data_IF_521689353856
#
_entry.id   IF_521689353856
#
_cell.length_a   1.000
_cell.length_b   1.000
_cell.length_c   1.000
_cell.angle_alpha   90.00
_cell.angle_beta   90.00
_cell.angle_gamma   90.00
#
_symmetry.space_group_name_H-M   'P 1'
#
loop_
_entity.id
_entity.type
_entity.pdbx_description
1 polymer ?
#
# COMPACT_ATOMS: atom_id res chain seq x y z
N UNK A 1 1.51 29.18 -52.18
CA UNK A 1 0.73 27.55 -51.28
C UNK A 1 1.59 27.17 -50.18
N UNK A 2 0.74 27.15 -48.74
CA UNK A 2 0.72 27.29 -47.31
C UNK A 2 0.87 25.82 -46.95
N UNK A 3 1.50 25.57 -46.00
CA UNK A 3 0.92 24.69 -45.05
C UNK A 3 1.67 24.43 -43.72
N UNK A 4 1.04 25.73 -43.03
CA UNK A 4 1.29 25.36 -41.32
C UNK A 4 1.62 23.86 -40.93
N UNK A 5 2.06 23.65 -40.58
CA UNK A 5 2.30 22.35 -38.74
C UNK A 5 1.69 22.83 -37.67
N UNK A 6 0.76 22.25 -37.18
CA UNK A 6 0.62 23.00 -35.95
C UNK A 6 1.03 21.08 -34.43
N UNK A 7 2.19 22.04 -33.95
CA UNK A 7 2.41 21.24 -32.92
C UNK A 7 1.53 21.22 -31.71
N UNK A 8 0.88 20.55 -31.21
CA UNK A 8 0.18 20.64 -30.04
C UNK A 8 1.30 20.56 -28.94
N UNK A 9 1.71 20.87 -27.99
CA UNK A 9 2.23 20.78 -26.82
C UNK A 9 1.48 20.06 -25.93
N UNK A 10 1.70 19.02 -25.17
CA UNK A 10 1.42 18.37 -23.95
C UNK A 10 2.19 18.78 -22.80
N UNK A 11 1.29 19.73 -22.06
CA UNK A 11 1.86 19.98 -20.78
C UNK A 11 1.20 19.26 -19.89
N UNK A 12 2.41 18.47 -19.57
CA UNK A 12 2.40 17.17 -18.36
C UNK A 12 3.08 18.34 -16.97
N UNK A 13 2.02 18.24 -16.15
CA UNK A 13 2.14 19.61 -14.80
C UNK A 13 2.69 18.32 -13.71
N UNK A 14 3.98 18.35 -13.57
CA UNK A 14 4.29 17.58 -12.49
C UNK A 14 4.44 18.24 -11.20
N UNK A 15 3.90 17.43 -10.17
CA UNK A 15 3.54 18.57 -8.64
C UNK A 15 4.93 18.59 -8.29
N UNK A 16 4.72 19.97 -8.01
CA UNK A 16 5.94 20.84 -7.27
C UNK A 16 6.11 20.32 -5.45
N UNK A 17 6.76 19.86 -4.95
CA UNK A 17 7.14 19.93 -3.72
C UNK A 17 7.83 21.00 -3.05
N UNK A 18 7.04 21.50 -2.55
CA UNK A 18 7.41 22.88 -1.64
C UNK A 18 7.95 22.46 -0.67
N UNK A 19 9.55 22.49 -1.20
CA UNK A 19 10.81 22.16 0.22
C UNK A 19 10.73 23.63 0.68
N UNK A 20 9.98 24.16 2.11
CA UNK A 20 10.98 24.79 2.76
C UNK A 20 11.67 25.42 3.17
N UNK A 21 13.19 25.83 2.55
CA UNK A 21 14.34 25.68 3.25
C UNK A 21 14.40 26.94 4.30
N UNK A 22 13.93 26.63 5.58
CA UNK A 22 14.21 27.79 7.07
C UNK A 22 15.52 27.85 6.93
N UNK A 23 16.36 28.95 7.06
CA UNK A 23 17.93 29.26 6.79
C UNK A 23 18.02 31.05 7.75
N UNK A 24 17.64 30.81 8.88
CA UNK A 24 17.81 32.14 9.26
C UNK A 24 18.13 32.04 11.14
N UNK A 25 19.05 31.60 11.27
CA UNK A 25 19.39 32.19 13.16
C UNK A 25 18.89 33.11 13.52
N UNK A 26 17.96 33.47 14.52
CA UNK A 26 17.60 34.25 15.18
C UNK A 26 17.62 33.84 16.76
N UNK A 27 18.67 34.15 17.30
CA UNK A 27 18.62 34.26 18.97
C UNK A 27 17.63 34.55 19.39
N UNK A 28 16.87 34.15 20.68
CA UNK A 28 15.78 34.29 21.51
C UNK A 28 15.76 33.44 22.62
N UNK A 29 16.45 34.62 23.63
CA UNK A 29 16.27 34.12 25.05
C UNK A 29 14.89 33.30 25.56
N UNK A 30 15.22 31.81 25.68
CA UNK A 30 14.36 31.14 26.63
C UNK A 30 14.34 31.29 28.05
N UNK A 31 14.00 32.28 28.66
CA UNK A 31 13.69 31.85 30.35
C UNK A 31 13.27 30.86 30.96
N UNK A 32 13.82 29.63 31.27
CA UNK A 32 13.76 28.85 32.32
C UNK A 32 13.08 29.17 33.44
N UNK A 33 11.49 29.02 33.38
CA UNK A 33 10.86 29.16 34.89
C UNK A 33 11.06 27.81 35.40
N UNK A 34 11.95 27.57 36.42
CA UNK A 34 12.23 26.58 37.00
C UNK A 34 11.51 26.24 38.67
N UNK A 35 9.97 25.50 38.61
CA UNK A 35 9.47 25.23 39.28
C UNK A 35 10.56 24.16 40.17
N UNK A 36 10.30 24.62 41.67
CA UNK A 36 11.24 23.78 42.51
C UNK A 36 9.87 22.88 43.29
N UNK A 37 10.04 22.02 42.86
CA UNK A 37 9.19 21.16 43.96
C UNK A 37 9.93 20.49 45.15
N UNK A 38 9.91 20.81 46.38
CA UNK A 38 10.56 20.33 47.92
C UNK A 38 9.00 19.55 48.09
N UNK A 39 10.12 18.37 48.50
CA UNK A 39 9.41 17.35 48.95
C UNK A 39 9.99 16.79 50.36
N UNK A 40 9.11 17.53 51.25
CA UNK A 40 9.12 17.31 52.30
C UNK A 40 7.77 16.14 52.95
N UNK A 41 8.67 15.09 54.16
CA UNK A 41 7.70 14.19 54.90
C UNK A 41 6.39 14.77 55.78
N UNK A 42 5.41 14.62 55.84
CA UNK A 42 5.10 13.72 56.78
C UNK A 42 3.64 13.00 56.79
N UNK A 43 4.08 11.41 57.58
CA UNK A 43 2.43 10.61 57.32
C UNK A 43 2.10 11.21 58.53
N UNK A 44 0.55 11.21 59.55
CA UNK A 44 0.02 10.16 59.55
C UNK A 44 -1.19 10.77 60.27
N UNK A 45 -2.52 9.66 60.12
CA UNK A 45 -3.75 9.10 60.18
C UNK A 45 -5.00 10.22 60.32
N UNK A 46 -6.16 9.58 60.04
CA UNK A 46 -7.34 10.26 60.59
C UNK A 46 -8.31 10.12 59.46
N UNK A 47 -9.04 8.98 59.85
CA UNK A 47 -10.54 8.16 58.84
C UNK A 47 -11.67 9.54 59.13
N UNK A 48 -12.73 8.94 57.65
CA UNK A 48 -14.23 9.13 58.10
C UNK A 48 -14.67 10.99 57.64
N UNK A 49 -15.24 10.75 56.36
CA UNK A 49 -16.14 11.47 56.31
C UNK A 49 -16.30 11.20 54.26
N UNK A 50 -17.18 10.26 54.00
CA UNK A 50 -18.17 10.39 53.31
C UNK A 50 -18.44 11.59 52.74
N UNK A 51 -18.87 11.39 51.06
CA UNK A 51 -19.91 11.59 50.08
C UNK A 51 -18.84 13.20 49.27
N UNK A 52 -19.36 12.93 48.05
CA UNK A 52 -19.14 13.76 47.04
C UNK A 52 -18.05 14.36 46.10
N UNK A 53 -17.68 13.09 45.40
CA UNK A 53 -17.04 13.57 44.17
C UNK A 53 -17.60 12.69 42.99
N UNK A 54 -18.85 12.65 42.82
CA UNK A 54 -19.08 12.18 41.01
C UNK A 54 -19.22 13.71 40.76
N UNK A 55 -17.99 14.35 39.89
CA UNK A 55 -18.13 15.38 38.56
C UNK A 55 -16.71 16.24 38.88
N UNK A 56 -16.36 15.03 37.50
CA UNK A 56 -15.46 15.81 36.55
C UNK A 56 -15.17 14.71 35.20
N UNK A 57 -16.57 14.54 34.80
CA UNK A 57 -16.29 13.79 32.78
C UNK A 57 -16.15 15.48 32.29
N UNK A 58 -14.25 15.41 31.79
CA UNK A 58 -13.87 16.60 31.24
C UNK A 58 -14.88 17.23 30.08
N UNK A 59 -15.98 17.41 30.15
CA UNK A 59 -16.42 18.27 28.77
C UNK A 59 -15.54 19.64 28.99
N UNK A 60 -14.42 19.53 27.83
CA UNK A 60 -13.62 20.35 27.19
C UNK A 60 -14.38 20.59 25.65
N UNK A 61 -15.59 21.55 26.48
CA UNK A 61 -16.49 22.11 25.01
C UNK A 61 -14.90 23.73 25.21
N UNK A 62 -13.99 23.28 24.35
CA UNK A 62 -13.47 24.25 24.26
C UNK A 62 -14.24 24.90 23.10
N UNK A 63 -14.54 25.88 23.82
CA UNK A 63 -15.30 27.28 22.96
C UNK A 63 -14.56 27.45 21.76
N UNK A 64 -14.90 27.35 20.97
CA UNK A 64 -14.51 27.73 19.82
C UNK A 64 -13.96 29.31 19.51
N UNK A 65 -12.96 29.55 19.06
CA UNK A 65 -13.00 31.16 18.68
C UNK A 65 -13.87 31.92 17.42
N UNK A 66 -14.54 32.82 17.68
CA UNK A 66 -14.76 33.80 16.15
C UNK A 66 -14.49 33.04 15.15
N UNK A 67 -13.00 33.11 14.96
CA UNK A 67 -12.13 33.04 13.83
C UNK A 67 -12.49 31.13 13.46
N UNK A 68 -12.47 30.50 14.60
CA UNK A 68 -13.22 28.92 14.32
C UNK A 68 -14.25 28.92 13.99
N UNK A 69 -15.34 29.72 14.21
CA UNK A 69 -16.32 29.40 13.88
C UNK A 69 -16.45 29.95 12.26
N UNK A 70 -16.36 30.84 12.28
CA UNK A 70 -16.28 31.87 10.45
C UNK A 70 -15.47 30.73 9.73
N UNK A 71 -14.02 30.13 10.26
CA UNK A 71 -13.71 29.09 9.23
C UNK A 71 -14.59 27.83 8.43
N UNK A 72 -15.80 27.28 10.23
CA UNK A 72 -16.15 26.60 10.02
C UNK A 72 -17.43 26.44 8.79
N UNK A 73 -17.91 28.06 9.21
CA UNK A 73 -19.37 28.28 8.56
C UNK A 73 -18.59 28.56 6.77
N UNK A 74 -17.68 28.75 6.38
CA UNK A 74 -16.72 28.93 5.36
C UNK A 74 -16.64 27.06 5.04
N UNK A 75 -16.07 26.79 5.17
CA UNK A 75 -15.93 25.04 4.97
C UNK A 75 -17.46 24.61 4.50
N UNK A 76 -18.61 24.77 5.27
CA UNK A 76 -19.86 24.24 5.02
C UNK A 76 -20.60 24.93 3.90
N UNK A 77 -20.27 26.03 3.71
CA UNK A 77 -20.72 26.63 2.29
C UNK A 77 -19.88 26.10 1.24
N UNK A 78 -18.60 26.30 1.05
CA UNK A 78 -17.68 25.14 0.56
C UNK A 78 -18.04 23.56 0.02
N UNK A 79 -18.57 23.19 1.14
CA UNK A 79 -19.29 21.86 0.74
C UNK A 79 -20.56 21.65 0.10
N UNK A 80 -21.38 22.77 0.72
CA UNK A 80 -22.79 22.59 -0.63
C UNK A 80 -22.34 23.15 -2.22
N UNK A 81 -21.35 23.99 -2.51
CA UNK A 81 -20.97 24.76 -3.47
C UNK A 81 -20.64 23.18 -4.55
N UNK A 82 -19.30 22.05 -3.99
CA UNK A 82 -19.07 21.36 -4.64
C UNK A 82 -19.40 20.29 -5.27
N UNK A 83 -20.62 20.29 -4.33
CA UNK A 83 -21.44 19.01 -4.91
C UNK A 83 -21.89 18.92 -6.83
N UNK A 84 -21.51 20.36 -6.92
CA UNK A 84 -22.17 20.81 -8.66
C UNK A 84 -20.62 20.27 -9.26
N UNK A 85 -19.39 20.24 -8.77
CA UNK A 85 -17.98 20.48 -9.55
C UNK A 85 -18.03 19.47 -10.45
N UNK A 86 -17.67 19.39 -11.53
CA UNK A 86 -17.09 18.43 -12.27
C UNK A 86 -15.53 18.80 -12.81
N UNK A 87 -14.59 17.15 -12.75
CA UNK A 87 -14.87 16.27 -12.44
C UNK A 87 -15.29 15.60 -11.14
N UNK A 88 -16.54 14.48 -11.19
CA UNK A 88 -16.57 14.49 -9.20
C UNK A 88 -15.62 13.93 -8.62
N UNK A 89 -14.60 13.19 -9.06
CA UNK A 89 -13.27 12.81 -8.53
C UNK A 89 -12.74 14.07 -7.63
N UNK A 90 -12.82 15.49 -8.10
CA UNK A 90 -12.40 16.58 -7.10
C UNK A 90 -13.44 16.85 -6.72
N UNK A 91 -14.61 16.62 -6.25
CA UNK A 91 -15.80 16.51 -5.26
C UNK A 91 -15.67 15.64 -4.03
N UNK A 92 -15.48 14.62 -4.31
CA UNK A 92 -14.79 13.35 -3.58
C UNK A 92 -13.38 13.70 -2.88
N UNK A 93 -12.71 14.39 -3.48
CA UNK A 93 -11.43 14.47 -2.53
C UNK A 93 -11.10 16.04 -1.90
N UNK A 94 -11.82 16.68 -2.18
CA UNK A 94 -12.35 18.24 -1.49
C UNK A 94 -13.50 18.03 -0.47
N UNK A 95 -14.19 16.78 -0.75
CA UNK A 95 -15.26 16.76 0.22
C UNK A 95 -14.47 16.11 1.44
N UNK A 96 -13.88 14.50 1.33
CA UNK A 96 -13.11 14.46 2.47
C UNK A 96 -12.06 15.05 2.73
N UNK A 97 -11.09 15.69 2.27
CA UNK A 97 -10.17 16.87 3.05
C UNK A 97 -11.04 18.41 4.19
N UNK A 98 -12.16 18.27 3.51
CA UNK A 98 -12.90 19.16 4.59
C UNK A 98 -12.99 18.55 5.73
N UNK A 99 -13.94 17.14 5.49
CA UNK A 99 -14.38 16.47 6.47
C UNK A 99 -12.88 15.86 7.32
N UNK A 100 -11.97 15.66 6.78
CA UNK A 100 -10.36 15.35 7.63
C UNK A 100 -10.60 16.82 8.87
N UNK A 101 -10.53 18.06 7.95
CA UNK A 101 -10.15 18.82 8.63
C UNK A 101 -11.36 19.31 9.59
N UNK A 102 -12.60 18.99 9.28
CA UNK A 102 -14.09 18.90 10.27
C UNK A 102 -13.09 18.08 12.02
N UNK A 103 -12.00 16.86 11.68
CA UNK A 103 -12.26 15.60 12.93
C UNK A 103 -12.32 16.31 14.21
N UNK A 104 -11.24 17.75 14.42
CA UNK A 104 -10.73 18.38 15.53
C UNK A 104 -11.54 19.14 16.00
N UNK A 105 -12.58 19.14 15.17
CA UNK A 105 -13.39 20.41 15.64
C UNK A 105 -14.89 19.80 15.62
N UNK A 106 -15.41 18.49 15.08
CA UNK A 106 -16.91 17.97 15.42
C UNK A 106 -16.63 16.59 14.60
N UNK A 107 -16.05 15.60 15.25
CA UNK A 107 -15.31 14.36 15.31
C UNK A 107 -17.00 13.61 14.82
N UNK A 108 -17.94 13.72 15.32
CA UNK A 108 -18.80 12.72 14.84
C UNK A 108 -19.38 13.26 13.23
N UNK A 109 -19.59 14.25 12.89
CA UNK A 109 -19.42 14.72 11.54
C UNK A 109 -18.41 14.39 10.93
N UNK A 110 -17.36 14.74 11.37
CA UNK A 110 -16.58 14.36 10.41
C UNK A 110 -16.36 12.64 10.03
N UNK A 111 -16.34 11.85 11.03
CA UNK A 111 -17.06 10.58 10.97
C UNK A 111 -17.95 9.88 9.95
N UNK A 112 -18.92 10.49 10.23
CA UNK A 112 -19.97 10.03 9.23
C UNK A 112 -20.00 10.87 7.83
N UNK A 113 -19.16 11.75 7.60
CA UNK A 113 -19.17 12.34 6.23
C UNK A 113 -18.17 11.76 5.65
N UNK A 114 -16.98 11.61 6.19
CA UNK A 114 -15.71 10.12 5.89
C UNK A 114 -16.37 8.71 5.12
N UNK A 115 -17.04 8.43 5.72
CA UNK A 115 -17.89 7.37 5.95
C UNK A 115 -19.21 7.20 4.43
N UNK A 116 -20.27 8.07 4.52
CA UNK A 116 -21.01 8.48 3.62
C UNK A 116 -19.79 8.62 2.16
N UNK A 117 -18.65 9.45 1.84
CA UNK A 117 -17.84 9.94 1.22
C UNK A 117 -17.42 7.95 0.23
N UNK A 118 -16.66 7.49 1.27
CA UNK A 118 -16.37 6.26 1.11
C UNK A 118 -17.25 5.77 0.41
N UNK A 119 -18.71 4.96 1.11
CA UNK A 119 -19.77 4.20 0.10
C UNK A 119 -20.47 5.19 -1.27
N UNK A 120 -19.79 6.43 -0.99
CA UNK A 120 -20.18 6.86 -2.28
C UNK A 120 -19.17 6.90 -3.61
N UNK A 121 -18.66 6.73 -3.34
CA UNK A 121 -17.38 6.58 -4.88
C UNK A 121 -17.45 5.81 -5.88
N UNK A 122 -18.43 4.13 -5.74
CA UNK A 122 -18.94 3.55 -6.77
C UNK A 122 -20.12 4.42 -7.47
N UNK A 123 -20.61 5.30 -6.60
CA UNK A 123 -21.92 5.67 -6.76
C UNK A 123 -21.86 6.81 -8.17
N UNK A 124 -20.62 7.52 -7.70
CA UNK A 124 -20.04 8.47 -8.56
C UNK A 124 -19.08 8.61 -9.83
N UNK A 125 -18.90 7.68 -9.83
CA UNK A 125 -18.19 6.94 -10.75
C UNK A 125 -18.42 6.50 -11.93
N UNK A 126 -19.31 6.41 -13.12
CA UNK A 126 -20.10 5.75 -13.70
C UNK A 126 -18.70 4.55 -14.60
N UNK A 127 -19.15 3.60 -14.14
CA UNK A 127 -17.92 2.59 -14.80
C UNK A 127 -18.42 2.96 -16.59
N UNK A 128 -16.89 3.40 -17.15
CA UNK A 128 -16.93 3.13 -18.68
C UNK A 128 -17.68 1.83 -19.15
N UNK A 129 -18.16 2.21 -19.95
CA UNK A 129 -19.21 1.18 -21.08
C UNK A 129 -18.29 -0.08 -21.71
N UNK A 130 -19.41 -0.97 -21.71
CA UNK A 130 -19.20 -2.30 -22.56
C UNK A 130 -18.31 -3.64 -21.50
N UNK A 131 -17.29 -3.07 -20.82
CA UNK A 131 -16.77 -4.24 -20.11
C UNK A 131 -16.84 -3.66 -18.93
N UNK A 132 -17.89 -3.84 -17.98
CA UNK A 132 -18.60 -3.55 -16.61
C UNK A 132 -17.42 -4.32 -15.51
N UNK A 133 -16.54 -5.32 -16.19
CA UNK A 133 -15.77 -6.13 -15.50
C UNK A 133 -14.24 -6.06 -15.17
N UNK A 134 -14.22 -5.12 -16.60
CA UNK A 134 -12.35 -4.93 -16.28
C UNK A 134 -12.28 -4.11 -15.36
N UNK A 135 -11.25 -4.58 -14.36
CA UNK A 135 -10.45 -3.52 -13.02
C UNK A 135 -10.27 -2.37 -13.80
N UNK A 136 -9.34 -2.36 -14.90
CA UNK A 136 -8.75 -1.00 -15.31
C UNK A 136 -10.35 0.29 -15.72
N UNK A 137 -11.51 -0.25 -15.31
CA UNK A 137 -12.55 0.83 -15.07
C UNK A 137 -12.81 1.26 -13.96
N UNK A 138 -11.82 0.53 -12.70
CA UNK A 138 -12.31 0.68 -11.62
C UNK A 138 -10.93 1.46 -10.88
N UNK A 139 -9.94 1.69 -11.28
CA UNK A 139 -8.85 2.15 -11.08
C UNK A 139 -9.13 3.48 -10.15
N UNK A 140 -9.74 4.68 -10.72
CA UNK A 140 -9.91 6.01 -10.04
C UNK A 140 -11.08 5.97 -8.62
N UNK A 141 -11.92 4.68 -8.87
CA UNK A 141 -13.07 4.56 -7.98
C UNK A 141 -11.49 3.97 -6.47
N UNK A 142 -11.00 2.63 -7.09
CA UNK A 142 -10.30 2.38 -5.69
C UNK A 142 -8.90 3.40 -5.52
N UNK A 143 -8.33 4.51 -5.66
CA UNK A 143 -8.02 5.41 -5.65
C UNK A 143 -8.21 6.16 -4.62
N UNK A 144 -9.49 6.64 -4.96
CA UNK A 144 -10.32 7.44 -3.98
C UNK A 144 -10.69 6.69 -2.49
N UNK A 145 -11.36 5.65 -3.19
CA UNK A 145 -11.20 5.06 -1.25
C UNK A 145 -9.78 4.76 -0.70
N UNK A 146 -8.88 4.30 -1.30
CA UNK A 146 -7.47 4.26 -0.40
C UNK A 146 -7.35 5.88 -0.18
N UNK A 147 -7.72 7.17 -0.86
CA UNK A 147 -7.43 8.31 -0.41
C UNK A 147 -7.99 8.68 0.96
N UNK A 148 -9.71 8.55 1.32
CA UNK A 148 -10.34 8.38 1.67
C UNK A 148 -9.50 7.66 3.21
N UNK A 149 -9.47 6.35 2.95
CA UNK A 149 -9.44 5.45 3.76
C UNK A 149 -7.87 5.64 4.57
N UNK A 150 -6.72 6.62 3.88
CA UNK A 150 -5.62 7.12 4.26
C UNK A 150 -5.54 8.30 5.33
N UNK A 151 -6.74 8.99 4.82
CA UNK A 151 -7.44 10.25 6.14
C UNK A 151 -8.29 9.50 7.48
N UNK A 152 -9.09 8.22 7.29
CA UNK A 152 -9.69 7.93 8.35
C UNK A 152 -8.81 6.75 9.26
N UNK A 153 -8.03 6.46 8.60
CA UNK A 153 -7.00 6.01 9.17
C UNK A 153 -6.06 6.62 10.43
N UNK A 154 -5.82 7.75 9.56
CA UNK A 154 -4.59 8.87 10.42
C UNK A 154 -5.53 9.05 11.92
N UNK A 155 -6.85 8.87 11.98
CA UNK A 155 -7.62 9.07 12.92
C UNK A 155 -8.03 8.14 13.96
N UNK A 156 -8.88 7.36 13.33
CA UNK A 156 -9.94 6.03 13.47
C UNK A 156 -9.17 4.81 12.45
N UNK A 157 -8.33 4.50 12.87
CA UNK A 157 -7.17 2.96 11.90
C UNK A 157 -8.58 1.69 12.17
N UNK A 158 -9.31 1.80 13.50
CA UNK A 158 -10.83 0.48 13.57
C UNK A 158 -11.80 0.98 12.23
N UNK A 159 -12.23 2.19 12.43
CA UNK A 159 -12.97 2.65 11.41
C UNK A 159 -12.91 2.27 10.15
N UNK A 160 -11.49 2.44 9.69
CA UNK A 160 -10.80 2.33 8.39
C UNK A 160 -11.01 0.78 8.40
N UNK A 161 -10.32 -0.31 9.20
CA UNK A 161 -10.59 -1.74 8.79
C UNK A 161 -12.16 -2.11 8.46
N UNK A 162 -12.69 -1.37 9.81
CA UNK A 162 -14.46 -1.19 9.16
C UNK A 162 -15.07 -1.43 7.87
N UNK A 163 -14.33 -0.58 7.02
CA UNK A 163 -14.84 0.26 6.21
C UNK A 163 -14.35 -0.67 5.02
N UNK A 164 -13.35 -1.12 5.39
CA UNK A 164 -12.48 -1.94 4.35
C UNK A 164 -13.23 -3.86 4.40
N UNK A 165 -13.88 -4.07 5.64
CA UNK A 165 -14.42 -5.12 6.05
C UNK A 165 -16.24 -5.24 5.37
N UNK A 166 -16.26 -3.85 5.31
CA UNK A 166 -18.28 -3.91 4.60
C UNK A 166 -18.14 -3.38 3.23
N UNK A 167 -17.15 -3.40 2.27
CA UNK A 167 -16.71 -4.06 0.95
C UNK A 167 -17.73 -4.87 0.77
N UNK A 168 -18.70 -4.96 0.44
CA UNK A 168 -19.76 -6.31 0.34
C UNK A 168 -19.67 -6.85 -1.24
N UNK A 169 -19.51 -7.97 -0.86
CA UNK A 169 -20.07 -8.60 -1.94
C UNK A 169 -21.37 -8.73 -2.94
N UNK A 170 -21.71 -7.32 -3.03
CA UNK A 170 -22.63 -6.92 -3.60
C UNK A 170 -23.01 -7.11 -4.84
N UNK A 171 -24.36 -8.39 -4.89
CA UNK A 171 -24.91 -8.99 -5.86
C UNK A 171 -25.27 -7.85 -7.22
N UNK A 172 -25.86 -6.54 -7.02
CA UNK A 172 -25.92 -5.37 -7.54
C UNK A 172 -25.12 -4.65 -8.47
N UNK A 173 -24.04 -4.85 -7.95
CA UNK A 173 -23.05 -4.65 -8.98
C UNK A 173 -22.12 -5.76 -10.13
N UNK A 174 -22.01 -5.43 -11.16
CA UNK A 174 -21.25 -6.06 -11.87
C UNK A 174 -20.22 -7.26 -11.91
N UNK A 175 -19.41 -7.49 -10.14
CA UNK A 175 -17.82 -7.62 -9.62
C UNK A 175 -18.40 -8.71 -9.29
N UNK A 176 -17.38 -10.20 -9.75
CA UNK A 176 -16.95 -11.06 -9.06
C UNK A 176 -16.50 -10.80 -7.85
N UNK A 177 -16.91 -11.85 -7.16
CA UNK A 177 -16.23 -12.01 -5.45
C UNK A 177 -14.84 -11.87 -5.66
N UNK A 178 -14.15 -12.40 -6.47
CA UNK A 178 -12.69 -12.70 -6.42
C UNK A 178 -12.06 -10.88 -6.85
N UNK A 179 -12.60 -10.31 -7.54
CA UNK A 179 -12.31 -9.32 -7.24
C UNK A 179 -12.47 -7.79 -6.24
N UNK A 180 -13.54 -8.31 -5.70
CA UNK A 180 -13.85 -7.60 -3.86
C UNK A 180 -12.69 -8.33 -3.20
N UNK A 181 -12.32 -9.11 -3.42
CA UNK A 181 -11.40 -10.22 -2.42
C UNK A 181 -9.98 -9.10 -2.50
N UNK A 182 -9.37 -9.32 -4.13
CA UNK A 182 -8.27 -8.37 -4.41
C UNK A 182 -7.96 -6.83 -4.15
N UNK A 183 -9.68 -6.25 -3.91
CA UNK A 183 -9.33 -5.02 -3.66
C UNK A 183 -9.08 -4.82 -2.36
N UNK A 184 -9.92 -5.81 -1.62
CA UNK A 184 -9.53 -5.35 -0.18
C UNK A 184 -8.18 -5.83 0.54
N UNK A 185 -7.90 -7.00 -0.43
CA UNK A 185 -6.21 -7.08 0.28
C UNK A 185 -5.49 -5.72 -0.19
N UNK A 186 -5.71 -5.45 -1.47
CA UNK A 186 -4.96 -3.83 -1.65
C UNK A 186 -4.90 -2.79 -0.55
N UNK A 187 -6.20 -2.34 -0.46
CA UNK A 187 -6.56 -1.13 0.51
C UNK A 187 -6.52 -1.74 1.89
N UNK A 188 -6.32 -2.97 2.41
CA UNK A 188 -5.76 -3.24 3.80
C UNK A 188 -3.89 -3.48 3.74
N UNK A 189 -3.05 -3.30 2.17
CA UNK A 189 -1.81 -2.96 2.81
C UNK A 189 -1.61 -1.64 2.29
N UNK A 190 -2.15 -1.18 1.50
CA UNK A 190 -2.18 0.75 1.81
C UNK A 190 -2.08 1.52 3.65
N UNK A 191 -3.67 0.51 3.82
CA UNK A 191 -3.57 1.30 4.92
C UNK A 191 -2.63 0.62 6.27
N UNK A 192 -2.12 -0.39 5.84
CA UNK A 192 -1.29 -1.02 7.04
C UNK A 192 0.39 -0.45 6.64
N UNK A 193 0.66 0.19 5.13
CA UNK A 193 2.13 1.41 4.96
C UNK A 193 1.57 2.54 5.46
N UNK A 194 0.46 3.70 5.75
CA UNK A 194 0.14 4.43 6.50
C UNK A 194 0.26 4.16 7.88
N UNK A 195 -0.04 3.12 8.33
CA UNK A 195 0.36 2.93 10.07
C UNK A 195 1.67 2.41 10.35
N UNK A 196 2.70 2.04 9.05
CA UNK A 196 4.13 1.87 9.70
C UNK A 196 4.50 2.58 10.43
N UNK A 197 4.56 4.26 10.24
CA UNK A 197 5.25 4.60 11.00
C UNK A 197 4.40 5.01 12.36
N UNK A 198 3.10 4.63 12.78
CA UNK A 198 2.66 5.36 13.98
C UNK A 198 2.37 3.56 14.69
N UNK A 199 2.04 2.64 14.25
CA UNK A 199 1.65 1.42 14.63
C UNK A 199 2.45 0.15 13.63
N UNK A 200 3.47 -0.15 13.66
CA UNK A 200 3.89 -0.76 12.92
C UNK A 200 3.83 -2.28 13.47
N UNK A 201 3.30 -2.58 14.46
CA UNK A 201 2.70 -4.23 14.81
C UNK A 201 1.36 -4.50 14.05
N UNK A 202 0.40 -3.13 14.57
CA UNK A 202 -0.96 -3.01 13.58
C UNK A 202 -0.96 -3.57 12.08
N UNK A 203 0.41 -3.02 11.68
CA UNK A 203 0.63 -2.75 10.11
C UNK A 203 1.21 -4.13 9.93
N UNK A 204 1.38 -4.92 10.52
CA UNK A 204 2.12 -6.16 10.15
C UNK A 204 0.82 -6.98 10.40
N UNK A 205 0.08 -7.08 11.53
CA UNK A 205 -1.52 -7.79 11.74
C UNK A 205 -2.13 -7.49 10.20
N UNK A 206 -2.25 -5.86 9.51
CA UNK A 206 -2.86 -5.87 8.38
C UNK A 206 -2.46 -6.20 7.45
N UNK A 207 -0.60 -6.89 7.34
CA UNK A 207 -0.30 -7.38 6.21
C UNK A 207 -0.45 -8.85 6.39
N UNK A 208 -0.71 -9.24 7.62
CA UNK A 208 -0.30 -10.85 7.67
C UNK A 208 -2.09 -11.16 7.09
N UNK A 209 -3.04 -10.72 7.44
CA UNK A 209 -4.46 -10.81 7.14
C UNK A 209 -4.22 -10.97 5.69
N UNK A 210 -3.92 -9.60 5.03
CA UNK A 210 -3.62 -9.63 3.40
C UNK A 210 -3.68 -10.68 2.72
N UNK A 211 -2.36 -11.41 3.12
CA UNK A 211 -1.52 -12.68 3.10
C UNK A 211 -2.46 -13.44 2.12
N UNK A 212 -4.08 -13.84 3.21
CA UNK A 212 -4.93 -14.65 2.72
C UNK A 212 -5.24 -14.68 1.21
N UNK A 213 -5.62 -13.75 0.57
CA UNK A 213 -6.10 -13.22 -0.86
C UNK A 213 -4.68 -13.71 -1.84
N UNK A 214 -3.65 -14.16 -1.40
CA UNK A 214 -2.31 -14.20 -1.94
C UNK A 214 -1.63 -12.65 -2.07
N UNK A 215 -0.35 -12.61 -2.34
CA UNK A 215 0.72 -11.87 -2.90
C UNK A 215 0.05 -11.08 -3.79
N UNK A 216 0.03 -9.53 -3.76
CA UNK A 216 -0.58 -8.10 -4.03
C UNK A 216 0.87 -7.44 -4.61
N UNK A 217 0.38 -6.60 -5.52
CA UNK A 217 1.60 -5.40 -5.87
C UNK A 217 2.39 -4.57 -4.66
N UNK A 218 1.44 -4.14 -3.89
CA UNK A 218 1.14 -3.61 -2.84
C UNK A 218 2.36 -4.25 -1.34
N UNK A 219 2.59 -5.69 -1.55
CA UNK A 219 2.94 -6.14 -0.72
C UNK A 219 4.28 -5.73 -0.62
N UNK A 220 5.10 -5.19 -2.03
CA UNK A 220 6.63 -5.35 -1.61
C UNK A 220 7.17 -3.70 -1.36
N UNK A 221 6.29 -2.40 -0.92
CA UNK A 221 6.45 -0.99 -0.92
C UNK A 221 6.26 -1.46 0.55
N UNK A 222 4.50 -1.42 1.18
CA UNK A 222 4.70 -2.19 2.60
C UNK A 222 5.61 -3.19 3.22
N UNK A 223 6.00 -4.15 3.22
CA UNK A 223 7.08 -4.81 3.90
C UNK A 223 8.36 -4.12 3.70
N UNK A 224 8.63 -2.96 2.69
CA UNK A 224 9.43 -2.65 2.77
C UNK A 224 9.87 -1.17 3.73
N UNK A 225 8.65 -0.41 4.07
CA UNK A 225 8.29 0.53 4.98
C UNK A 225 8.59 -0.59 6.25
N UNK A 226 7.74 -1.18 6.50
CA UNK A 226 7.86 -1.95 7.83
C UNK A 226 9.21 -2.67 8.31
N UNK A 227 10.40 -3.16 7.01
CA UNK A 227 11.59 -3.35 7.03
C UNK A 227 12.53 -2.28 7.82
N UNK A 228 12.12 -0.92 7.27
CA UNK A 228 13.26 0.07 7.67
C UNK A 228 12.68 0.34 8.74
N UNK A 229 11.66 0.07 9.60
CA UNK A 229 11.16 0.61 11.32
C UNK A 229 11.80 -0.81 11.75
N UNK A 230 11.12 -2.01 11.71
CA UNK A 230 11.44 -2.95 12.26
C UNK A 230 11.74 -4.56 11.75
N UNK A 231 12.92 -4.62 11.16
CA UNK A 231 14.03 -5.62 10.08
C UNK A 231 13.07 -6.94 10.71
N UNK A 232 13.10 -7.68 12.13
CA UNK A 232 12.60 -8.37 12.62
C UNK A 232 11.13 -9.09 11.93
N UNK A 233 10.03 -8.17 12.17
CA UNK A 233 9.11 -8.10 12.09
C UNK A 233 8.96 -8.29 10.44
N UNK A 234 9.48 -7.60 9.85
CA UNK A 234 9.41 -7.65 8.44
C UNK A 234 9.84 -9.60 7.81
N UNK A 235 11.41 -9.73 8.46
CA UNK A 235 11.26 -11.40 8.21
C UNK A 235 10.39 -12.24 8.77
N UNK A 236 9.97 -12.12 9.52
CA UNK A 236 8.44 -12.50 10.19
C UNK A 236 7.65 -12.81 9.08
N UNK A 237 6.94 -11.70 8.81
CA UNK A 237 6.26 -11.51 7.41
C UNK A 237 6.69 -12.12 6.08
N UNK A 238 7.86 -12.21 5.94
CA UNK A 238 8.71 -12.71 4.60
C UNK A 238 8.24 -14.15 4.35
N UNK A 239 9.13 -14.46 5.72
CA UNK A 239 8.57 -16.20 5.98
C UNK A 239 7.42 -16.81 5.69
N UNK A 240 6.27 -15.97 6.54
CA UNK A 240 4.84 -16.70 6.23
C UNK A 240 4.54 -16.34 4.48
N UNK A 241 4.73 -15.54 4.06
CA UNK A 241 4.70 -14.94 2.54
C UNK A 241 5.58 -16.02 1.54
N UNK A 242 6.47 -16.43 1.79
CA UNK A 242 7.48 -17.13 1.73
C UNK A 242 6.64 -18.62 1.74
N UNK A 243 5.68 -18.96 2.92
CA UNK A 243 5.13 -20.38 3.01
C UNK A 243 3.98 -19.99 2.25
N UNK A 244 3.45 -19.63 2.27
CA UNK A 244 2.61 -19.26 1.32
C UNK A 244 2.56 -19.60 -0.41
N UNK A 245 3.77 -18.76 -0.95
CA UNK A 245 4.07 -18.87 -2.10
C UNK A 245 4.45 -20.45 -2.78
N UNK A 246 5.50 -21.23 -1.28
CA UNK A 246 5.64 -22.41 -1.76
C UNK A 246 4.50 -23.36 -1.99
N UNK A 247 3.42 -23.25 -1.46
CA UNK A 247 1.97 -23.73 -1.54
C UNK A 247 1.18 -23.52 -2.37
N UNK A 248 1.30 -22.20 -3.23
CA UNK A 248 0.55 -21.39 -4.10
C UNK A 248 1.81 -22.03 -5.40
N UNK A 249 1.71 -23.32 -6.30
CA UNK A 249 2.45 -23.42 -7.73
C UNK A 249 1.96 -22.47 -8.46
N UNK A 250 0.72 -22.84 -8.65
CA UNK A 250 -0.15 -21.85 -9.77
C UNK A 250 0.60 -20.53 -10.24
N UNK A 251 0.69 -19.45 -9.36
CA UNK A 251 1.02 -18.11 -8.99
C UNK A 251 2.69 -17.97 -8.88
N UNK A 252 3.42 -18.88 -8.88
CA UNK A 252 4.73 -19.42 -8.78
C UNK A 252 5.51 -18.27 -9.13
N UNK A 253 5.80 -17.89 -10.53
CA UNK A 253 6.38 -16.86 -11.06
C UNK A 253 6.11 -15.51 -10.07
N UNK A 254 4.60 -14.89 -10.62
CA UNK A 254 4.45 -14.10 -9.66
C UNK A 254 5.09 -13.73 -8.57
N UNK A 255 4.83 -14.69 -7.30
CA UNK A 255 5.30 -15.12 -6.48
C UNK A 255 7.14 -14.90 -6.07
N UNK A 256 7.75 -15.64 -7.13
CA UNK A 256 9.07 -15.42 -7.09
C UNK A 256 9.08 -13.77 -7.22
N UNK A 257 8.99 -12.87 -7.83
CA UNK A 257 9.25 -11.81 -8.36
C UNK A 257 8.89 -11.20 -7.42
N UNK A 258 7.18 -11.03 -6.01
CA UNK A 258 7.22 -10.33 -5.49
C UNK A 258 8.25 -9.99 -4.42
N UNK A 259 8.63 -11.94 -4.19
CA UNK A 259 9.13 -11.60 -2.64
C UNK A 259 10.77 -11.47 -3.25
N UNK A 260 11.26 -11.21 -4.30
CA UNK A 260 12.66 -10.93 -5.08
C UNK A 260 12.58 -9.62 -4.89
N UNK A 261 11.75 -8.90 -5.21
CA UNK A 261 10.62 -7.21 -5.13
C UNK A 261 11.32 -7.10 -3.86
N UNK A 262 10.92 -7.97 -2.93
CA UNK A 262 10.79 -7.69 -1.39
C UNK A 262 12.18 -7.55 -0.74
N UNK A 263 12.97 -8.50 -1.07
CA UNK A 263 14.36 -8.54 -0.06
C UNK A 263 15.68 -8.22 -0.89
N UNK A 264 15.52 -7.85 -2.56
CA UNK A 264 16.38 -7.00 -3.30
C UNK A 264 16.04 -6.09 -3.97
N UNK A 265 15.85 -5.23 -3.56
CA UNK A 265 14.76 -3.88 -4.20
C UNK A 265 15.94 -3.20 -5.27
N UNK A 266 17.73 -3.32 -5.26
CA UNK A 266 18.27 -2.78 -6.44
C UNK A 266 18.65 -3.92 -7.48
N UNK A 267 18.01 -4.92 -7.13
CA UNK A 267 18.22 -6.59 -8.03
C UNK A 267 16.68 -6.07 -8.98
N UNK A 268 15.95 -5.58 -8.21
CA UNK A 268 14.47 -5.60 -8.44
C UNK A 268 13.94 -5.06 -9.38
N UNK A 269 14.95 -4.27 -9.62
CA UNK A 269 13.87 -2.54 -11.13
C UNK A 269 13.54 -2.74 -11.96
N UNK A 270 13.77 -4.39 -12.26
CA UNK A 270 12.82 -4.84 -13.66
C UNK A 270 12.72 -6.35 -13.42
N UNK A 271 11.74 -6.60 -12.18
CA UNK A 271 11.18 -8.43 -11.76
C UNK A 271 9.89 -7.74 -11.65
N UNK A 272 9.57 -6.68 -11.00
CA UNK A 272 8.48 -6.61 -11.08
C UNK A 272 7.57 -6.34 -12.44
N UNK A 273 8.10 -6.37 -13.11
CA UNK A 273 7.86 -6.12 -14.96
C UNK A 273 7.46 -7.34 -15.33
N UNK A 274 8.69 -8.64 -14.61
CA UNK A 274 8.18 -9.81 -15.34
C UNK A 274 7.27 -10.36 -14.39
N UNK A 275 7.12 -10.35 -13.43
CA UNK A 275 6.46 -11.38 -12.20
C UNK A 275 4.49 -11.39 -12.49
N UNK A 276 4.72 -11.84 -14.07
CA UNK A 276 3.38 -11.76 -14.59
C UNK A 276 2.49 -10.47 -14.64
N UNK A 277 2.60 -9.98 -15.16
CA UNK A 277 1.99 -8.82 -16.17
C UNK A 277 0.84 -9.23 -16.75
N UNK A 278 0.18 -10.01 -16.52
CA UNK A 278 -0.99 -10.31 -17.22
C UNK A 278 -1.64 -9.34 -17.83
N UNK A 279 -2.46 -9.41 -18.80
CA UNK A 279 -2.37 -8.32 -19.59
C UNK A 279 -3.25 -7.40 -19.43
N UNK A 280 -4.09 -7.18 -18.16
CA UNK A 280 -5.46 -6.85 -17.80
C UNK A 280 -5.56 -5.40 -16.85
N UNK A 281 -4.46 -5.62 -15.48
CA UNK A 281 -5.18 -5.33 -14.31
C UNK A 281 -4.27 -4.37 -13.31
N UNK A 282 -2.77 -4.77 -13.12
CA UNK A 282 -2.16 -4.18 -12.02
C UNK A 282 -1.13 -3.27 -12.76
N UNK A 283 -0.82 -2.74 -13.82
CA UNK A 283 0.07 -2.24 -14.60
C UNK A 283 -0.10 -0.43 -13.98
N UNK A 284 -1.02 -0.30 -13.05
CA UNK A 284 -0.78 1.20 -12.40
C UNK A 284 0.51 1.65 -12.17
N UNK A 285 0.89 2.60 -12.65
CA UNK A 285 2.02 3.54 -12.13
C UNK A 285 1.78 3.60 -10.46
N UNK A 286 2.01 2.43 -9.48
CA UNK A 286 2.87 2.89 -8.46
C UNK A 286 3.46 3.56 -8.11
N UNK A 287 3.05 5.39 -8.14
CA UNK A 287 4.40 5.87 -8.05
C UNK A 287 4.77 6.02 -6.95
N UNK A 288 5.39 4.75 -6.55
CA UNK A 288 6.06 4.49 -5.97
C UNK A 288 7.50 4.01 -6.60
N UNK A 289 8.55 5.15 -7.16
CA UNK A 289 9.67 4.87 -7.30
C UNK A 289 10.29 4.28 -6.15
N UNK A 290 10.47 2.53 -6.63
CA UNK A 290 11.17 2.02 -6.06
C UNK A 290 12.60 2.14 -6.12
N UNK A 291 12.86 2.65 -7.15
CA UNK A 291 14.52 3.26 -7.85
C UNK A 291 15.02 3.83 -7.16
N UNK A 292 14.20 4.98 -6.25
CA UNK A 292 14.51 6.37 -5.30
C UNK A 292 14.11 6.20 -3.95
N UNK A 293 13.37 5.07 -3.77
CA UNK A 293 13.32 4.36 -2.16
C UNK A 293 15.03 4.48 -1.59
N UNK A 294 15.68 4.98 -0.90
CA UNK A 294 16.79 4.53 0.19
C UNK A 294 17.20 3.28 0.19
N UNK A 295 17.80 2.06 -0.30
CA UNK A 295 18.36 0.75 0.04
C UNK A 295 17.88 0.52 1.48
N UNK A 296 16.43 0.06 2.08
CA UNK A 296 16.45 -0.65 3.40
C UNK A 296 17.35 -1.52 3.68
N UNK A 297 17.74 -1.93 5.32
CA UNK A 297 17.98 -2.51 5.77
C UNK A 297 18.21 -3.88 5.03
N UNK A 298 19.29 -4.97 4.58
CA UNK A 298 19.39 -6.13 3.68
C UNK A 298 18.36 -6.63 4.52
N UNK A 299 17.40 -8.27 3.84
CA UNK A 299 17.46 -9.14 4.67
C UNK A 299 18.52 -9.73 5.66
N UNK A 300 18.02 -10.48 6.24
CA UNK A 300 18.78 -11.53 7.27
C UNK A 300 19.62 -12.53 5.93
N UNK A 301 20.65 -13.21 6.59
CA UNK A 301 20.82 -14.36 5.72
C UNK A 301 20.54 -15.29 5.40
N UNK A 302 19.42 -15.95 6.48
CA UNK A 302 18.87 -16.88 6.70
C UNK A 302 17.73 -16.75 6.17
N UNK A 303 16.85 -15.40 5.72
CA UNK A 303 15.65 -15.12 4.82
C UNK A 303 16.52 -15.55 3.88
N UNK A 304 17.55 -14.85 3.08
CA UNK A 304 18.02 -14.78 1.96
C UNK A 304 18.21 -16.45 1.32
N UNK A 305 18.74 -17.26 2.43
CA UNK A 305 18.98 -18.76 1.77
C UNK A 305 17.58 -19.29 1.53
N UNK A 306 16.70 -18.75 2.82
CA UNK A 306 15.29 -19.85 2.34
C UNK A 306 14.76 -19.42 1.01
N UNK A 307 14.71 -18.09 1.16
CA UNK A 307 13.99 -17.47 -0.87
C UNK A 307 14.89 -18.10 -1.96
N UNK A 308 16.03 -17.92 -1.53
CA UNK A 308 17.01 -18.50 -2.95
C UNK A 308 16.65 -19.79 -3.32
N UNK A 309 16.26 -21.17 -2.14
CA UNK A 309 15.98 -22.19 -2.13
C UNK A 309 14.98 -22.76 -2.23
N UNK A 310 13.65 -21.62 -2.23
CA UNK A 310 12.91 -21.78 -3.10
C UNK A 310 12.56 -21.87 -4.39
N UNK A 311 13.20 -20.60 -4.69
CA UNK A 311 13.09 -20.28 -6.25
C UNK A 311 14.33 -21.26 -6.87
N UNK A 312 15.29 -22.07 -6.38
CA UNK A 312 15.56 -23.02 -7.19
C UNK A 312 15.10 -24.06 -7.30
N UNK A 313 14.32 -24.37 -5.94
CA UNK A 313 13.24 -25.72 -5.85
C UNK A 313 12.37 -25.34 -7.19
N UNK A 314 11.89 -24.83 -7.04
CA UNK A 314 10.30 -24.22 -8.26
C UNK A 314 11.12 -24.54 -9.37
N UNK A 315 12.07 -23.88 -9.91
CA UNK A 315 12.64 -23.44 -11.04
C UNK A 315 13.12 -24.78 -11.67
N UNK A 316 13.86 -25.53 -10.91
CA UNK A 316 14.10 -26.72 -11.22
C UNK A 316 13.13 -27.91 -11.12
N UNK A 317 11.82 -27.74 -10.98
CA UNK A 317 10.41 -28.25 -10.75
C UNK A 317 10.01 -28.49 -12.13
N UNK A 318 10.15 -26.98 -12.84
CA UNK A 318 9.70 -26.41 -14.00
C UNK A 318 9.93 -27.45 -15.04
N UNK A 319 8.48 -28.19 -15.26
CA UNK A 319 8.96 -28.53 -16.86
C UNK A 319 8.57 -28.24 -17.79
N UNK A 320 9.58 -27.97 -19.23
CA UNK A 320 9.39 -27.47 -20.49
C UNK A 320 8.25 -28.34 -20.92
N UNK A 321 7.46 -27.78 -21.51
CA UNK A 321 6.20 -28.63 -22.31
C UNK A 321 6.77 -29.49 -23.70
N UNK A 322 6.52 -30.63 -23.43
CA UNK A 322 7.08 -31.82 -24.81
C UNK A 322 6.10 -31.05 -25.63
N UNK A 323 4.72 -30.70 -26.02
CA UNK A 323 4.41 -30.90 -27.39
C UNK A 323 3.76 -29.14 -26.81
N UNK A 324 4.34 -28.23 -28.22
CA UNK A 324 4.11 -27.21 -27.90
C UNK A 324 2.63 -26.83 -28.95
N UNK A 325 1.75 -27.93 -28.94
CA UNK A 325 0.74 -27.79 -29.77
C UNK A 325 -0.34 -27.47 -28.89
N UNK A 326 -1.47 -26.60 -28.87
CA UNK A 326 -2.49 -25.96 -27.89
C UNK A 326 -2.09 -24.50 -27.04
N UNK A 327 -3.46 -24.00 -26.01
CA UNK A 327 -3.20 -22.88 -25.54
C UNK A 327 -2.46 -23.21 -24.01
N UNK A 328 -2.67 -24.65 -23.57
CA UNK A 328 -2.06 -24.83 -21.96
C UNK A 328 -0.65 -25.40 -22.64
N UNK A 329 0.02 -25.47 -23.53
CA UNK A 329 1.20 -25.22 -23.93
C UNK A 329 1.68 -24.46 -24.13
N UNK A 330 1.11 -23.18 -24.71
CA UNK A 330 1.74 -22.35 -24.79
C UNK A 330 1.79 -21.32 -23.17
N UNK A 331 0.60 -21.40 -22.68
CA UNK A 331 0.89 -21.06 -21.75
C UNK A 331 1.82 -21.66 -20.87
N UNK A 332 2.12 -22.59 -20.45
CA UNK A 332 3.02 -23.51 -20.02
C UNK A 332 4.85 -22.66 -20.17
N UNK A 333 4.66 -22.83 -22.07
CA UNK A 333 6.01 -22.17 -22.46
C UNK A 333 6.06 -20.66 -22.00
N UNK A 334 4.82 -19.39 -21.94
CA UNK A 334 5.22 -18.39 -20.88
C UNK A 334 5.84 -18.63 -19.72
N UNK A 335 4.68 -19.25 -19.15
CA UNK A 335 5.68 -19.84 -17.25
C UNK A 335 7.06 -19.72 -17.39
N UNK A 336 7.55 -21.46 -18.19
CA UNK A 336 8.78 -21.22 -18.19
C UNK A 336 9.90 -20.33 -18.77
N UNK A 337 9.44 -19.14 -19.69
CA UNK A 337 10.34 -18.26 -20.17
C UNK A 337 10.18 -17.22 -19.16
N UNK A 338 9.16 -16.78 -18.52
CA UNK A 338 8.98 -15.92 -17.35
C UNK A 338 9.76 -16.43 -15.88
N UNK A 339 9.21 -17.40 -15.79
CA UNK A 339 10.92 -17.91 -14.44
C UNK A 339 12.19 -18.01 -15.22
N UNK A 340 12.31 -18.47 -16.38
CA UNK A 340 13.98 -18.46 -16.72
C UNK A 340 14.57 -16.96 -16.73
N UNK A 341 13.66 -15.93 -16.79
CA UNK A 341 14.23 -14.60 -17.20
C UNK A 341 13.97 -13.91 -15.77
N UNK A 342 13.21 -14.73 -14.65
CA UNK A 342 13.37 -14.22 -13.03
C UNK A 342 14.71 -14.81 -12.33
N UNK A 343 15.05 -15.94 -12.96
CA UNK A 343 16.36 -16.47 -12.34
C UNK A 343 17.60 -15.94 -12.24
N UNK A 344 17.10 -15.93 -14.46
CA UNK A 344 18.48 -15.34 -14.62
C UNK A 344 19.29 -13.77 -14.34
N UNK A 345 17.92 -13.30 -13.57
CA UNK A 345 17.90 -11.73 -13.15
C UNK A 345 18.60 -11.80 -11.16
N UNK A 346 18.33 -13.33 -10.81
CA UNK A 346 18.73 -13.73 -9.68
C UNK A 346 20.14 -14.40 -9.71
N UNK A 347 20.70 -14.72 -10.90
CA UNK A 347 22.12 -15.69 -10.70
C UNK A 347 23.12 -15.07 -9.86
N UNK A 348 23.27 -13.64 -10.15
CA UNK A 348 24.27 -13.05 -9.24
C UNK A 348 24.10 -13.39 -7.81
N UNK A 349 22.87 -13.18 -7.33
CA UNK A 349 22.27 -13.73 -5.97
C UNK A 349 22.66 -15.44 -5.60
N UNK A 350 22.86 -16.00 -6.56
CA UNK A 350 22.85 -17.26 -6.73
C UNK A 350 24.43 -17.39 -6.03
N UNK A 351 25.12 -16.54 -7.31
CA UNK A 351 26.43 -17.16 -7.00
C UNK A 351 27.12 -16.20 -5.92
N UNK A 352 26.82 -15.40 -5.29
CA UNK A 352 26.75 -15.08 -3.71
C UNK A 352 26.99 -15.94 -2.79
N UNK A 353 25.70 -16.29 -2.51
CA UNK A 353 25.25 -17.32 -1.58
C UNK A 353 25.27 -18.42 -1.72
N UNK A 354 25.08 -19.30 -2.76
CA UNK A 354 24.52 -20.22 -3.19
C UNK A 354 25.17 -21.17 -4.61
N UNK A 355 26.57 -21.43 -4.14
CA UNK A 355 27.91 -21.19 -5.61
C UNK A 355 27.05 -22.67 -6.17
N UNK A 356 26.89 -23.69 -5.55
CA UNK A 356 26.53 -24.90 -6.19
C UNK A 356 25.52 -24.73 -6.74
N UNK A 357 24.41 -24.75 -6.20
CA UNK A 357 23.14 -24.12 -7.09
C UNK A 357 23.28 -23.68 -8.14
N UNK A 358 24.02 -21.75 -8.28
CA UNK A 358 24.49 -21.40 -9.45
C UNK A 358 24.95 -22.11 -10.59
N UNK A 359 25.54 -22.98 -10.29
CA UNK A 359 25.91 -24.32 -11.67
C UNK A 359 25.11 -24.84 -12.24
N UNK A 360 24.27 -25.33 -11.27
CA UNK A 360 22.52 -25.82 -11.95
C UNK A 360 22.00 -25.40 -12.17
N UNK A 361 21.66 -24.07 -11.91
CA UNK A 361 21.02 -23.07 -12.60
C UNK A 361 20.87 -22.82 -13.95
N UNK A 362 22.51 -22.21 -14.16
CA UNK A 362 22.83 -22.04 -15.60
C UNK A 362 22.81 -23.17 -16.37
N UNK A 363 23.25 -24.44 -16.20
CA UNK A 363 23.21 -25.52 -16.88
C UNK A 363 21.57 -25.74 -17.18
N UNK A 364 20.63 -25.77 -16.64
CA UNK A 364 18.95 -26.03 -17.08
C UNK A 364 18.26 -24.84 -17.62
N UNK A 365 19.09 -23.58 -17.51
CA UNK A 365 18.46 -22.10 -18.44
C UNK A 365 19.05 -22.48 -19.58
N UNK A 366 20.62 -23.50 -20.17
CA UNK A 366 21.13 -23.50 -20.96
C UNK A 366 20.17 -24.40 -21.39
N UNK A 367 19.82 -25.26 -21.12
CA UNK A 367 18.96 -26.45 -21.78
C UNK A 367 17.46 -26.12 -21.84
N UNK A 368 16.93 -25.11 -21.62
CA UNK A 368 15.69 -24.15 -21.82
C UNK A 368 16.09 -23.49 -23.06
N UNK A 369 16.74 -22.63 -22.80
CA UNK A 369 17.20 -22.09 -23.83
C UNK A 369 17.31 -23.26 -25.49
N UNK A 370 17.93 -24.27 -25.45
CA UNK A 370 18.27 -24.76 -26.57
C UNK A 370 16.55 -25.25 -27.10
N UNK A 371 15.69 -25.84 -26.15
CA UNK A 371 14.75 -26.05 -27.02
C UNK A 371 13.42 -24.53 -27.42
N UNK A 372 14.15 -23.48 -26.93
CA UNK A 372 13.37 -22.47 -27.40
C UNK A 372 13.62 -21.60 -28.18
N UNK A 373 14.60 -22.31 -29.44
CA UNK A 373 15.27 -21.76 -30.49
C UNK A 373 14.24 -21.85 -32.00
N UNK A 374 14.08 -20.10 -31.67
CA UNK A 374 13.06 -20.12 -33.01
C UNK A 374 13.27 -20.20 -34.39
N UNK A 375 13.31 -21.02 -35.30
CA UNK A 375 13.77 -21.29 -36.56
C UNK A 375 13.43 -19.60 -36.86
#
# INVERSE_FOLDING_TARGET
MSRAATMKAVLIFTGFVLTVSDGMLLQTHAKVYRVRTETARDQKTGASQRSAARTKSQDITKSLTMQQERALQILAQLSETIGSWKPVEWTVRVQARIADLLWNYDEDRARRDLEEIFHSVDSVLPAPGRDKDSSASRLPARFLRSEVLGLISGHDPDMAERLIKSLETDTATSFTAASIKKEKACLTLQMAAALVDTDPSRAADLVNSSLSIGLTSWFVPTLQAIRRKNPALADEIFARALSLAQEDTEHSNKNMGLLAASLFPEASGGMLITAGAEEDEDRVDIGFDLRSSPAGPVAGPVVTQRFLNFVYTTFMQTQVPTDPAGAEAERGMMQVLENSMTVHKLLPLFEQHLHDKSAMLRAHLSEIGKNFKFD
#
